data_IF_150573699853
#
_entry.id   IF_150573699853
#
_cell.length_a   1.000
_cell.length_b   1.000
_cell.length_c   1.000
_cell.angle_alpha   90.00
_cell.angle_beta   90.00
_cell.angle_gamma   90.00
#
_symmetry.space_group_name_H-M   'P 1'
#
loop_
_entity.id
_entity.type
_entity.pdbx_description
1 polymer ?
#
# COMPACT_ATOMS: atom_id res chain seq x y z
N UNK A 1 6.06 -7.89 -20.29
CA UNK A 1 6.26 -7.28 -19.27
C UNK A 1 4.99 -7.86 -18.57
N UNK A 2 5.43 -8.24 -17.08
CA UNK A 2 3.96 -8.23 -16.26
C UNK A 2 3.76 -7.15 -15.31
N UNK A 3 2.07 -7.09 -15.37
CA UNK A 3 1.99 -5.76 -14.77
C UNK A 3 1.50 -6.23 -13.41
N UNK A 4 1.29 -5.80 -12.44
CA UNK A 4 0.38 -6.24 -10.79
C UNK A 4 -0.58 -4.54 -10.79
N UNK A 5 -1.56 -4.72 -10.66
CA UNK A 5 -2.74 -3.75 -10.79
C UNK A 5 -3.47 -3.94 -9.74
N UNK A 6 -3.16 -3.99 -8.30
CA UNK A 6 -3.65 -3.88 -7.22
C UNK A 6 -4.68 -2.79 -7.09
N UNK A 7 -5.99 -3.39 -6.62
CA UNK A 7 -7.11 -2.13 -5.97
C UNK A 7 -7.53 -2.49 -5.07
N UNK A 8 -7.10 -1.15 -4.35
CA UNK A 8 -7.27 -1.27 -2.47
C UNK A 8 -8.13 -0.51 -1.99
N UNK A 9 -8.82 0.13 -2.79
CA UNK A 9 -10.14 1.02 -2.73
C UNK A 9 -11.17 -0.56 -2.32
N UNK A 10 -12.08 -0.02 -0.98
CA UNK A 10 -13.03 -1.01 -0.51
C UNK A 10 -13.98 -1.39 -1.58
N UNK A 11 -14.37 0.03 -2.27
CA UNK A 11 -15.54 0.20 -3.47
C UNK A 11 -15.10 -0.52 -4.69
N UNK A 12 -13.89 -1.01 -4.60
CA UNK A 12 -13.73 -2.28 -6.24
C UNK A 12 -14.05 -1.21 -7.44
N UNK A 13 -14.19 -1.92 -8.11
CA UNK A 13 -14.09 -1.13 -9.92
C UNK A 13 -14.63 0.42 -9.79
N UNK A 14 -15.92 0.39 -8.66
CA UNK A 14 -16.96 1.41 -8.80
C UNK A 14 -15.99 2.71 -7.84
N UNK A 15 -14.88 2.23 -7.37
CA UNK A 15 -13.96 3.42 -7.12
C UNK A 15 -13.60 4.49 -8.22
N UNK A 16 -12.92 5.66 -7.77
CA UNK A 16 -12.78 6.93 -8.64
C UNK A 16 -11.14 6.34 -9.39
N UNK A 17 -10.46 5.68 -8.13
CA UNK A 17 -8.99 5.27 -8.44
C UNK A 17 -8.81 4.02 -9.42
N UNK A 18 -9.98 3.27 -9.27
CA UNK A 18 -9.76 2.46 -10.22
C UNK A 18 -10.27 2.73 -11.83
N UNK A 19 -11.15 3.92 -11.82
CA UNK A 19 -11.08 4.53 -13.33
C UNK A 19 -9.52 4.85 -13.47
N UNK A 20 -9.01 5.80 -12.68
CA UNK A 20 -8.02 6.28 -12.99
C UNK A 20 -6.79 5.09 -13.25
N UNK A 21 -7.09 4.55 -12.83
CA UNK A 21 -5.81 3.27 -12.70
C UNK A 21 -6.04 2.29 -14.40
N UNK A 22 -7.26 2.56 -14.63
CA UNK A 22 -7.39 1.81 -15.76
C UNK A 22 -6.53 3.00 -17.20
N UNK A 23 -6.71 4.20 -16.78
CA UNK A 23 -5.95 4.77 -18.03
C UNK A 23 -4.35 5.01 -17.78
N UNK A 24 -3.74 4.23 -16.86
CA UNK A 24 -2.63 4.39 -16.69
C UNK A 24 -2.51 2.89 -17.15
N UNK A 25 -3.33 2.16 -16.78
CA UNK A 25 -3.09 0.14 -17.21
C UNK A 25 -3.21 0.64 -19.10
N UNK A 26 -4.10 1.21 -19.22
CA UNK A 26 -3.71 1.15 -21.04
C UNK A 26 -3.10 2.05 -21.61
N UNK A 27 -2.30 3.05 -21.00
CA UNK A 27 -1.10 3.72 -21.82
C UNK A 27 0.15 2.55 -21.54
N UNK A 28 0.32 1.61 -20.41
CA UNK A 28 1.28 1.05 -20.38
C UNK A 28 0.76 -0.03 -21.70
N UNK A 29 0.08 -0.62 -21.92
CA UNK A 29 -0.32 -1.69 -23.00
C UNK A 29 -0.30 -1.55 -24.12
N UNK A 30 -0.83 -0.01 -24.59
CA UNK A 30 -0.44 0.51 -26.04
C UNK A 30 1.09 0.77 -26.05
N UNK A 31 2.00 1.28 -25.14
CA UNK A 31 3.51 0.86 -24.95
C UNK A 31 4.20 -0.38 -25.38
N UNK A 32 3.41 -1.28 -24.42
CA UNK A 32 4.06 -2.80 -24.96
C UNK A 32 2.55 -3.87 -24.80
N UNK A 33 2.01 -3.99 -26.17
CA UNK A 33 0.83 -4.72 -26.72
C UNK A 33 0.41 -6.50 -26.10
N UNK A 34 2.00 -6.43 -25.54
CA UNK A 34 2.08 -8.36 -24.92
C UNK A 34 2.45 -8.31 -23.57
N UNK A 35 2.61 -7.36 -22.73
CA UNK A 35 2.18 -6.93 -21.80
C UNK A 35 0.51 -7.83 -20.76
N UNK A 36 1.35 -8.77 -19.78
CA UNK A 36 0.38 -9.30 -19.03
C UNK A 36 -0.12 -8.79 -17.81
N UNK A 37 -1.35 -8.13 -17.58
CA UNK A 37 -2.08 -7.94 -16.10
C UNK A 37 -2.64 -8.95 -15.25
N UNK A 38 -2.09 -8.73 -14.04
CA UNK A 38 -2.65 -9.19 -13.11
C UNK A 38 -3.21 -8.41 -12.13
N UNK A 39 -4.80 -9.03 -12.22
CA UNK A 39 -5.24 -7.60 -11.01
C UNK A 39 -5.35 -8.31 -9.59
N UNK A 40 -4.89 -7.79 -8.70
CA UNK A 40 -5.27 -8.85 -7.72
C UNK A 40 -6.01 -7.26 -6.64
N UNK A 41 -7.07 -7.27 -6.33
CA UNK A 41 -8.07 -6.81 -5.34
C UNK A 41 -7.07 -6.90 -3.58
N UNK A 42 -6.96 -5.97 -2.97
CA UNK A 42 -6.54 -5.88 -1.90
C UNK A 42 -7.49 -5.23 -0.70
N UNK A 43 -8.50 -6.28 -0.84
CA UNK A 43 -9.54 -5.69 0.17
C UNK A 43 -9.72 -6.30 2.03
N UNK A 44 -10.31 -5.32 1.87
CA UNK A 44 -10.76 -6.31 4.10
C UNK A 44 -9.17 -5.87 4.62
N UNK A 45 -9.16 -6.69 6.28
CA UNK A 45 -8.07 -6.18 7.26
C UNK A 45 -7.12 -7.00 6.51
N UNK A 46 -5.74 -6.26 6.74
CA UNK A 46 -4.78 -6.94 6.31
C UNK A 46 -4.02 -6.78 7.50
N UNK A 47 -3.66 -7.92 7.95
CA UNK A 47 -3.10 -8.56 9.39
C UNK A 47 -1.95 -7.45 9.65
N UNK A 48 -2.38 -7.08 10.91
CA UNK A 48 -1.44 -6.07 11.64
C UNK A 48 0.23 -6.57 11.50
N UNK A 49 0.93 -6.00 11.13
CA UNK A 49 2.29 -6.36 11.24
C UNK A 49 2.44 -6.48 12.41
N UNK A 50 3.48 -7.65 12.57
CA UNK A 50 3.10 -8.18 14.16
C UNK A 50 4.87 -7.49 14.65
N UNK A 51 4.94 -7.50 16.35
CA UNK A 51 6.18 -6.70 16.57
C UNK A 51 7.34 -7.95 16.27
N UNK A 52 7.10 -8.69 15.75
CA UNK A 52 8.47 -9.89 15.67
C UNK A 52 8.61 -9.38 14.11
N UNK A 53 8.13 -9.34 13.22
CA UNK A 53 8.36 -8.37 11.98
C UNK A 53 8.59 -7.32 11.90
N UNK A 54 7.98 -6.54 12.76
CA UNK A 54 8.65 -4.89 13.11
C UNK A 54 9.99 -4.92 13.35
N UNK A 55 10.36 -5.81 14.36
CA UNK A 55 11.89 -5.56 14.67
C UNK A 55 12.92 -6.55 13.68
N UNK A 56 12.19 -7.42 13.19
CA UNK A 56 13.43 -7.71 12.29
C UNK A 56 13.35 -6.81 11.21
N UNK A 57 12.51 -5.68 10.99
CA UNK A 57 12.94 -5.02 9.78
C UNK A 57 13.25 -3.89 10.17
N UNK A 58 12.75 -3.68 11.00
CA UNK A 58 12.92 -1.89 11.59
C UNK A 58 14.10 -1.85 12.76
N UNK A 59 15.06 -2.51 12.79
CA UNK A 59 16.45 -2.65 13.40
C UNK A 59 17.40 -2.22 12.33
N UNK A 60 17.42 -1.90 11.15
CA UNK A 60 18.00 -0.88 10.22
C UNK A 60 18.09 0.54 10.45
N UNK A 61 17.38 1.00 11.37
CA UNK A 61 17.49 2.53 11.18
C UNK A 61 17.23 3.45 12.94
N UNK A 62 17.80 2.34 13.88
CA UNK A 62 17.80 2.86 15.21
C UNK A 62 19.09 3.19 15.64
N UNK A 63 19.90 4.10 15.05
CA UNK A 63 20.38 4.99 15.66
C UNK A 63 20.20 7.04 15.52
N UNK A 64 18.93 6.46 15.99
CA UNK A 64 18.70 8.20 16.60
C UNK A 64 18.04 8.35 17.89
N UNK A 65 18.68 8.40 18.51
CA UNK A 65 18.92 8.71 20.61
C UNK A 65 17.77 10.13 20.38
N UNK A 66 16.62 10.11 20.46
CA UNK A 66 15.86 11.12 20.79
C UNK A 66 14.32 10.97 22.16
N UNK A 67 15.13 10.31 22.90
CA UNK A 67 13.67 10.47 24.03
C UNK A 67 12.31 11.37 24.25
N UNK A 68 11.47 10.71 23.87
CA UNK A 68 10.08 11.47 23.57
C UNK A 68 9.31 11.58 24.85
N UNK A 69 9.36 12.52 25.62
CA UNK A 69 9.00 12.92 27.04
C UNK A 69 7.05 12.61 26.40
N UNK A 70 6.70 11.97 27.72
CA UNK A 70 5.57 11.24 27.40
C UNK A 70 4.53 12.75 28.32
N UNK A 71 3.83 13.49 27.40
CA UNK A 71 2.65 14.35 27.98
C UNK A 71 1.07 13.44 27.96
N UNK A 72 0.53 13.71 29.64
CA UNK A 72 -0.36 13.10 29.91
C UNK A 72 -1.54 13.89 29.33
N UNK A 73 -2.90 13.31 28.82
CA UNK A 73 -4.03 13.40 28.46
C UNK A 73 -4.61 14.07 29.69
N UNK A 74 -5.62 15.69 28.97
CA UNK A 74 -6.67 16.25 29.68
C UNK A 74 -7.57 16.53 28.89
N UNK A 75 -8.84 16.14 29.45
CA UNK A 75 -9.98 16.42 28.74
C UNK A 75 -10.20 17.78 29.09
N UNK A 76 -11.53 18.05 28.17
CA UNK A 76 -12.16 19.36 28.36
C UNK A 76 -13.52 18.93 27.80
#
# INVERSE_FOLDING_TARGET
MKILHLICSPRGQASESYRLSQTIVGHLLNSEPTATVIIRPIGGAITDLDEDYATALGATERSFAGTVSRRLYVPV
#
